data_IF_689529968412
#
_entry.id   IF_689529968412
#
_cell.length_a   1.000
_cell.length_b   1.000
_cell.length_c   1.000
_cell.angle_alpha   90.00
_cell.angle_beta   90.00
_cell.angle_gamma   90.00
#
_symmetry.space_group_name_H-M   'P 1'
#
loop_
_entity.id
_entity.type
_entity.pdbx_description
1 polymer ?
#
# COMPACT_ATOMS: atom_id res chain seq x y z
N UNK A 1 21.29 -58.27 -12.06
CA UNK A 1 21.42 -56.81 -11.89
C UNK A 1 22.10 -56.55 -10.50
N UNK A 2 23.67 -55.69 -11.06
CA UNK A 2 24.35 -55.57 -10.28
C UNK A 2 23.92 -54.81 -8.91
N UNK A 3 24.26 -54.99 -7.73
CA UNK A 3 24.11 -54.84 -6.37
C UNK A 3 24.26 -53.23 -6.36
N UNK A 4 25.20 -52.04 -6.97
CA UNK A 4 26.07 -51.26 -7.00
C UNK A 4 24.88 -50.08 -8.47
N UNK A 5 24.27 -51.21 -9.14
CA UNK A 5 23.24 -50.45 -10.17
C UNK A 5 21.94 -50.29 -9.48
N UNK A 6 21.96 -51.33 -8.53
CA UNK A 6 20.28 -51.20 -7.89
C UNK A 6 20.64 -50.18 -6.59
N UNK A 7 21.78 -50.14 -5.60
CA UNK A 7 21.80 -48.96 -5.09
C UNK A 7 21.98 -47.42 -5.58
N UNK A 8 22.23 -47.35 -7.09
CA UNK A 8 22.55 -46.21 -7.57
C UNK A 8 20.84 -45.49 -8.06
N UNK A 9 20.26 -46.45 -8.86
CA UNK A 9 18.65 -46.57 -9.04
C UNK A 9 18.18 -45.86 -7.86
N UNK A 10 18.40 -46.89 -6.58
CA UNK A 10 17.23 -46.33 -5.39
C UNK A 10 17.86 -44.88 -5.16
N UNK A 11 19.41 -44.29 -5.45
CA UNK A 11 19.94 -43.11 -4.78
C UNK A 11 18.73 -41.97 -5.57
N UNK A 12 18.74 -42.22 -6.66
CA UNK A 12 18.33 -41.52 -8.17
C UNK A 12 17.03 -41.10 -7.40
N UNK A 13 16.24 -42.16 -7.14
CA UNK A 13 14.71 -42.18 -7.16
C UNK A 13 14.52 -41.65 -5.43
N UNK A 14 15.05 -41.62 -4.93
CA UNK A 14 15.13 -40.65 -3.45
C UNK A 14 15.46 -39.34 -3.57
N UNK A 15 16.09 -39.05 -4.76
CA UNK A 15 16.96 -37.41 -5.04
C UNK A 15 15.19 -37.15 -5.74
N UNK A 16 14.53 -38.14 -6.70
CA UNK A 16 13.64 -37.27 -7.08
C UNK A 16 12.72 -37.31 -6.45
N UNK A 17 12.43 -38.07 -5.46
CA UNK A 17 11.17 -37.83 -4.76
C UNK A 17 11.27 -36.30 -4.04
N UNK A 18 12.48 -36.30 -3.28
CA UNK A 18 12.61 -35.07 -2.85
C UNK A 18 12.05 -33.78 -3.15
N UNK A 19 12.59 -33.69 -4.53
CA UNK A 19 12.33 -32.79 -5.72
C UNK A 19 10.57 -32.09 -5.78
N UNK A 20 9.91 -33.66 -5.64
CA UNK A 20 8.15 -33.77 -5.55
C UNK A 20 7.77 -33.37 -4.52
N UNK A 21 8.42 -33.67 -3.07
CA UNK A 21 7.73 -33.09 -2.09
C UNK A 21 8.32 -31.50 -1.52
N UNK A 22 9.26 -30.84 -2.54
CA UNK A 22 9.60 -29.62 -2.45
C UNK A 22 8.85 -28.71 -3.31
N UNK A 23 8.44 -29.23 -4.47
CA UNK A 23 7.17 -28.79 -5.37
C UNK A 23 5.98 -28.74 -4.61
N UNK A 24 5.36 -29.26 -3.54
CA UNK A 24 4.10 -29.48 -3.30
C UNK A 24 4.13 -28.60 -2.27
N UNK A 25 5.36 -27.48 -1.83
CA UNK A 25 4.89 -26.03 -1.39
C UNK A 25 4.47 -25.19 -2.47
N UNK A 26 3.61 -25.84 -3.37
CA UNK A 26 2.81 -24.85 -3.97
C UNK A 26 2.27 -24.20 -3.39
N UNK A 27 2.58 -23.03 -3.62
CA UNK A 27 1.94 -21.48 -3.06
C UNK A 27 0.61 -22.74 -2.17
N UNK A 28 0.64 -21.77 -0.96
CA UNK A 28 -0.89 -21.59 -0.26
C UNK A 28 -1.20 -20.48 -1.02
N UNK A 29 -2.27 -20.86 -1.50
CA UNK A 29 -2.82 -19.93 -2.08
C UNK A 29 -3.62 -18.71 -0.83
N UNK A 30 -3.25 -17.25 -1.69
CA UNK A 30 -3.24 -16.12 -1.14
C UNK A 30 -4.59 -16.61 -0.59
N UNK A 31 -4.66 -15.99 0.86
CA UNK A 31 -6.03 -16.02 1.28
C UNK A 31 -6.68 -14.89 0.81
N UNK A 32 -6.44 -14.02 0.91
CA UNK A 32 -7.14 -12.51 -0.06
C UNK A 32 -8.38 -12.53 -0.82
N UNK A 33 -9.89 -13.22 0.01
CA UNK A 33 -10.19 -13.62 -0.74
C UNK A 33 -11.59 -12.47 -0.70
N UNK A 34 -11.85 -11.84 0.04
CA UNK A 34 -12.62 -10.48 0.31
C UNK A 34 -12.45 -9.40 -0.51
N UNK A 35 -12.76 -8.81 -1.41
CA UNK A 35 -12.80 -7.64 -1.57
C UNK A 35 -13.73 -6.49 -1.10
N UNK A 36 -12.61 -5.54 -0.60
CA UNK A 36 -12.98 -4.78 0.25
C UNK A 36 -13.26 -3.12 -0.67
N UNK A 37 -12.46 -3.74 -2.03
CA UNK A 37 -12.39 -1.84 -2.93
C UNK A 37 -12.15 -2.10 -4.04
N UNK A 38 -12.63 -1.87 -4.96
CA UNK A 38 -12.00 -1.84 -5.95
C UNK A 38 -12.31 -0.37 -6.91
N UNK A 39 -11.23 -0.03 -7.46
CA UNK A 39 -11.35 1.13 -8.95
C UNK A 39 -10.58 0.63 -9.94
N UNK A 40 -11.34 1.42 -10.77
CA UNK A 40 -11.19 1.40 -12.41
C UNK A 40 -10.74 3.05 -13.20
N UNK A 41 -9.67 3.43 -13.43
CA UNK A 41 -9.36 4.71 -14.22
C UNK A 41 -8.15 4.98 -14.57
N UNK A 42 -7.67 5.65 -15.26
CA UNK A 42 -6.23 5.83 -16.25
C UNK A 42 -5.19 6.23 -15.04
N UNK A 43 -4.27 5.91 -14.97
CA UNK A 43 -3.06 5.79 -13.71
C UNK A 43 -1.96 6.70 -14.54
N UNK A 44 -1.96 6.81 -15.78
CA UNK A 44 -0.76 7.01 -16.91
C UNK A 44 -0.70 8.10 -17.49
N UNK A 45 -2.30 8.10 -18.08
CA UNK A 45 -2.80 9.12 -19.10
C UNK A 45 -2.63 8.36 -20.45
N UNK A 46 -2.38 6.42 -20.50
CA UNK A 46 -2.53 5.95 -21.71
C UNK A 46 -3.71 6.08 -22.44
N UNK A 47 -5.09 6.65 -21.95
CA UNK A 47 -6.63 6.46 -21.87
C UNK A 47 -6.86 4.84 -21.82
N UNK A 48 -6.26 4.07 -21.23
CA UNK A 48 -6.60 2.60 -20.77
C UNK A 48 -7.08 2.45 -19.33
N UNK A 49 -8.00 2.04 -19.15
CA UNK A 49 -8.34 1.50 -17.64
C UNK A 49 -7.70 1.00 -16.50
N UNK A 50 -6.97 1.21 -15.69
CA UNK A 50 -5.92 0.69 -15.09
C UNK A 50 -7.20 0.23 -13.73
N UNK A 51 -6.00 -0.55 -12.80
CA UNK A 51 -7.52 -1.13 -11.82
C UNK A 51 -6.41 -1.07 -10.67
N UNK A 52 -7.24 -0.59 -9.42
CA UNK A 52 -6.28 -1.22 -7.92
C UNK A 52 -7.67 -1.53 -7.18
N UNK A 53 -6.84 -2.62 -6.54
CA UNK A 53 -8.19 -3.74 -5.70
C UNK A 53 -7.45 -3.98 -4.33
N UNK A 54 -8.47 -3.50 -2.76
CA UNK A 54 -8.12 -3.61 -1.85
C UNK A 54 -8.50 -5.13 -1.22
N UNK A 55 -7.86 -5.63 -0.96
CA UNK A 55 -8.77 -7.49 -0.26
C UNK A 55 -8.11 -7.77 1.13
N UNK A 56 -8.81 -8.60 1.88
CA UNK A 56 -8.75 -8.54 3.22
C UNK A 56 -9.29 -10.39 3.36
N UNK A 57 -7.88 -10.79 3.77
CA UNK A 57 -7.84 -12.40 4.38
C UNK A 57 -8.56 -12.23 5.41
N UNK A 58 -9.93 -13.03 5.36
CA UNK A 58 -10.64 -13.31 6.68
C UNK A 58 -10.72 -14.65 7.49
N UNK A 59 -9.52 -15.33 6.84
CA UNK A 59 -9.33 -16.30 7.65
C UNK A 59 -8.16 -16.23 8.77
N UNK A 60 -7.26 -14.80 8.15
CA UNK A 60 -6.57 -14.81 9.17
C UNK A 60 -6.79 -14.16 10.36
N UNK A 61 -6.98 -14.10 11.69
CA UNK A 61 -7.50 -13.56 12.67
C UNK A 61 -7.25 -12.11 12.97
N UNK A 62 -5.98 -11.70 12.53
CA UNK A 62 -5.72 -10.09 12.11
C UNK A 62 -6.51 -9.52 11.12
N UNK A 63 -6.63 -10.00 10.45
CA UNK A 63 -7.45 -9.79 9.41
C UNK A 63 -6.53 -8.64 8.22
N UNK A 64 -5.03 -8.93 7.97
CA UNK A 64 -4.45 -8.19 6.89
C UNK A 64 -5.00 -7.83 5.89
N UNK A 65 -4.38 -6.65 5.46
CA UNK A 65 -5.23 -5.72 4.09
C UNK A 65 -4.26 -6.34 2.75
N UNK A 66 -4.53 -6.13 1.61
CA UNK A 66 -3.54 -5.99 0.10
C UNK A 66 -3.89 -5.05 -0.10
N UNK A 67 -3.44 -4.49 -0.88
CA UNK A 67 -3.17 -3.38 -2.09
C UNK A 67 -2.36 -4.08 -3.32
N UNK A 68 -3.27 -3.96 -4.50
CA UNK A 68 -3.15 -4.54 -5.58
C UNK A 68 -3.01 -3.40 -6.64
N UNK A 69 -2.50 -2.94 -7.58
CA UNK A 69 -2.01 -2.05 -8.49
C UNK A 69 -2.10 -2.69 -9.74
N UNK A 70 -2.89 -2.75 -10.89
CA UNK A 70 -2.72 -3.64 -12.48
C UNK A 70 -2.83 -2.37 -13.02
N UNK A 71 -1.66 -2.25 -14.18
CA UNK A 71 -1.57 -1.42 -15.14
C UNK A 71 -2.36 -2.30 -16.74
N UNK A 72 -2.98 -1.61 -17.61
CA UNK A 72 -3.16 -1.92 -18.79
C UNK A 72 -1.87 -2.24 -19.57
N UNK A 73 -1.82 -3.04 -20.60
CA UNK A 73 -1.08 -3.38 -21.62
C UNK A 73 -1.71 -3.13 -22.80
N UNK A 74 -0.75 -2.87 -24.13
CA UNK A 74 -1.71 -2.51 -25.43
C UNK A 74 -2.05 -3.88 -25.52
N UNK A 75 -1.90 -4.96 -25.35
CA UNK A 75 -3.16 -5.75 -25.60
C UNK A 75 -4.46 -6.32 -24.64
N UNK A 76 -4.56 -5.10 -23.98
CA UNK A 76 -5.67 -5.38 -23.10
C UNK A 76 -5.50 -5.79 -21.90
N UNK A 77 -4.22 -6.52 -21.58
CA UNK A 77 -4.77 -7.35 -20.56
C UNK A 77 -3.91 -6.64 -19.14
N UNK A 78 -4.29 -7.17 -18.13
CA UNK A 78 -3.66 -6.14 -16.95
C UNK A 78 -2.28 -6.98 -16.22
N UNK A 79 -1.31 -5.76 -16.29
CA UNK A 79 -0.22 -6.12 -15.38
C UNK A 79 -0.17 -5.63 -14.16
N UNK A 80 -0.07 -6.79 -13.12
CA UNK A 80 0.27 -6.74 -11.92
C UNK A 80 1.96 -5.82 -11.50
N UNK A 81 1.52 -4.58 -11.18
CA UNK A 81 2.97 -4.09 -10.83
C UNK A 81 2.99 -3.79 -9.33
N UNK A 82 1.87 -4.11 -8.57
CA UNK A 82 1.96 -3.62 -7.22
C UNK A 82 1.33 -4.33 -6.54
N UNK A 83 1.76 -5.28 -5.05
CA UNK A 83 0.89 -6.11 -4.52
C UNK A 83 1.50 -5.77 -2.84
N UNK A 84 0.98 -5.03 -2.08
CA UNK A 84 1.45 -4.90 -0.67
C UNK A 84 0.62 -4.75 0.46
N UNK A 85 1.11 -5.72 1.54
CA UNK A 85 0.18 -6.27 2.91
C UNK A 85 1.13 -5.37 3.96
N UNK A 86 1.65 -4.11 3.62
CA UNK A 86 2.55 -3.32 5.01
C UNK A 86 2.05 -1.88 4.22
N UNK A 87 1.04 -1.82 3.67
CA UNK A 87 0.70 -0.05 3.49
C UNK A 87 -0.53 -0.02 4.41
N UNK A 88 -1.60 -0.88 4.64
CA UNK A 88 -2.50 -0.68 5.65
C UNK A 88 -2.19 -1.58 7.23
N UNK A 89 -2.37 -1.26 7.96
CA UNK A 89 -2.16 -2.27 9.25
C UNK A 89 -3.68 -2.93 9.29
N UNK A 90 -3.37 -4.30 9.91
CA UNK A 90 -4.48 -5.34 9.79
C UNK A 90 -5.44 -4.83 10.64
N UNK A 91 -6.52 -5.44 10.66
CA UNK A 91 -7.74 -4.28 11.32
C UNK A 91 -7.77 -5.19 13.01
N UNK A 92 -7.16 -6.01 13.08
CA UNK A 92 -6.65 -6.67 14.40
C UNK A 92 -5.22 -7.00 14.69
N UNK A 93 -4.68 -6.10 14.74
CA UNK A 93 -2.92 -6.48 14.44
C UNK A 93 -2.36 -7.36 16.01
N UNK A 94 -1.28 -8.08 15.77
CA UNK A 94 -1.39 -9.02 16.73
C UNK A 94 -0.60 -8.63 18.18
N UNK A 95 -0.08 -7.16 18.47
CA UNK A 95 0.16 -6.02 19.41
C UNK A 95 -1.32 -5.85 20.03
N UNK A 96 -2.37 -5.94 19.67
CA UNK A 96 -3.30 -5.38 19.97
C UNK A 96 -4.36 -6.84 20.78
N UNK A 97 -3.62 -7.83 20.41
CA UNK A 97 -4.33 -9.16 21.12
C UNK A 97 -5.96 -9.63 20.82
N UNK A 98 -6.23 -9.15 19.98
CA UNK A 98 -7.66 -9.06 19.43
C UNK A 98 -8.37 -7.93 19.15
N UNK A 99 -8.16 -6.90 19.61
CA UNK A 99 -8.71 -5.69 19.46
C UNK A 99 -8.59 -5.18 17.74
N UNK A 100 -9.54 -4.44 17.77
CA UNK A 100 -9.70 -3.94 17.07
C UNK A 100 -8.89 -2.52 16.21
N UNK A 101 -8.09 -2.20 15.83
CA UNK A 101 -6.83 -0.98 15.60
C UNK A 101 -7.14 0.50 15.39
N UNK A 102 -9.20 0.39 15.48
CA UNK A 102 -9.33 1.80 15.19
C UNK A 102 -9.71 2.64 14.41
N UNK A 103 -8.49 2.10 12.85
CA UNK A 103 -8.73 2.96 11.89
C UNK A 103 -9.44 2.63 10.95
N UNK A 104 -10.17 3.43 10.12
CA UNK A 104 -10.63 3.35 8.88
C UNK A 104 -9.41 2.38 8.06
N UNK A 105 -9.98 1.62 7.40
CA UNK A 105 -9.48 1.12 5.81
C UNK A 105 -9.42 2.27 5.05
N UNK A 106 -7.94 2.60 4.44
CA UNK A 106 -7.94 3.69 3.69
C UNK A 106 -8.84 3.68 2.23
N UNK A 107 -9.31 4.32 1.89
CA UNK A 107 -9.95 4.71 0.34
C UNK A 107 -8.88 4.75 -0.54
N UNK A 108 -9.05 4.23 -1.86
CA UNK A 108 -8.14 4.57 -2.99
C UNK A 108 -8.82 4.79 -4.19
N UNK A 109 -8.59 6.22 -4.22
CA UNK A 109 -8.74 6.19 -5.93
C UNK A 109 -8.04 7.21 -6.96
N UNK A 110 -8.21 7.24 -7.97
CA UNK A 110 -7.76 7.73 -9.60
C UNK A 110 -7.93 9.43 -9.60
N UNK A 111 -7.18 9.95 -9.44
CA UNK A 111 -7.37 11.51 -10.11
C UNK A 111 -6.39 12.04 -10.84
N UNK A 112 -6.89 12.66 -11.61
CA UNK A 112 -5.53 13.26 -12.73
C UNK A 112 -4.49 12.23 -12.80
N UNK A 113 -4.62 11.53 -13.18
CA UNK A 113 -3.42 9.99 -13.63
C UNK A 113 -2.60 9.99 -12.10
N UNK A 114 -3.03 10.56 -10.86
CA UNK A 114 -2.28 9.69 -10.11
C UNK A 114 -3.45 9.03 -8.58
N UNK A 115 -2.68 7.90 -8.42
CA UNK A 115 -3.12 7.33 -7.01
C UNK A 115 -2.95 8.32 -6.14
N UNK A 116 -4.36 8.16 -5.50
CA UNK A 116 -4.56 9.47 -4.19
C UNK A 116 -5.24 7.78 -2.93
N UNK A 117 -4.65 7.71 -2.21
CA UNK A 117 -5.16 7.09 -0.73
C UNK A 117 -5.54 7.81 -0.21
N UNK A 118 -6.81 8.09 0.46
CA UNK A 118 -7.39 8.65 2.06
C UNK A 118 -7.27 7.80 3.07
N UNK A 119 -7.31 7.87 4.39
CA UNK A 119 -7.26 7.80 5.82
C UNK A 119 -7.06 8.38 6.70
N UNK A 120 -7.94 7.63 8.07
CA UNK A 120 -8.07 8.51 9.14
C UNK A 120 -6.82 7.81 9.80
N UNK A 121 -5.68 8.25 10.43
CA UNK A 121 -4.69 7.51 11.29
C UNK A 121 -4.74 8.78 11.85
N UNK A 122 -4.46 7.76 13.48
CA UNK A 122 -5.18 8.55 15.12
C UNK A 122 -5.74 9.82 15.17
N UNK A 123 -6.86 9.73 14.25
CA UNK A 123 -7.68 10.82 14.26
C UNK A 123 -7.59 12.15 13.51
N UNK A 124 -6.69 11.51 12.76
CA UNK A 124 -6.03 12.61 11.60
C UNK A 124 -6.26 12.40 10.41
N UNK A 125 -7.21 13.25 9.58
CA UNK A 125 -7.40 12.79 7.97
C UNK A 125 -6.00 12.74 7.40
N UNK A 126 -5.66 11.96 6.47
CA UNK A 126 -4.38 11.93 5.75
C UNK A 126 -4.74 11.69 4.67
N UNK A 127 -3.96 12.10 3.85
CA UNK A 127 -4.15 12.48 2.00
C UNK A 127 -2.69 12.30 1.76
N UNK A 128 -2.23 11.04 0.55
CA UNK A 128 -1.19 10.30 0.24
C UNK A 128 -1.50 10.34 -1.14
N UNK A 129 -0.43 10.94 -2.01
CA UNK A 129 -0.83 11.08 -3.41
C UNK A 129 0.40 10.90 -4.27
N UNK A 130 0.41 9.61 -5.23
CA UNK A 130 1.33 8.68 -6.00
C UNK A 130 1.20 8.76 -7.14
N UNK A 131 2.59 9.38 -7.71
CA UNK A 131 2.76 9.61 -9.43
C UNK A 131 3.30 7.92 -9.72
N UNK A 132 2.64 7.62 -11.19
CA UNK A 132 3.70 6.51 -11.53
C UNK A 132 4.75 6.92 -12.10
N UNK A 133 5.59 6.40 -12.32
CA UNK A 133 7.08 6.81 -13.00
C UNK A 133 7.98 5.54 -13.27
N UNK A 134 8.23 4.99 -14.03
CA UNK A 134 9.67 3.56 -15.01
C UNK A 134 8.06 2.65 -14.03
N UNK A 135 7.06 2.57 -14.52
CA UNK A 135 6.62 1.55 -13.45
C UNK A 135 6.25 1.41 -12.34
N UNK A 136 6.98 2.32 -11.42
CA UNK A 136 6.77 2.21 -10.11
C UNK A 136 6.14 3.55 -9.49
N UNK A 137 5.36 3.68 -8.42
CA UNK A 137 4.18 4.27 -7.59
C UNK A 137 5.60 4.72 -6.44
N UNK A 138 5.77 6.45 -7.53
CA UNK A 138 6.59 6.97 -5.73
C UNK A 138 5.33 8.37 -5.14
N UNK A 139 5.46 7.84 -3.77
CA UNK A 139 4.63 9.00 -3.46
C UNK A 139 5.52 10.42 -3.14
N UNK A 140 4.44 11.56 -3.64
CA UNK A 140 4.86 12.43 -4.05
C UNK A 140 4.76 13.63 -3.50
N UNK A 141 3.38 13.52 -2.15
CA UNK A 141 2.37 14.45 -1.58
C UNK A 141 1.79 13.92 -0.47
N UNK A 142 1.71 14.54 0.42
CA UNK A 142 1.36 14.13 1.91
C UNK A 142 0.10 15.43 2.47
N UNK A 143 -1.08 15.30 2.52
CA UNK A 143 -1.78 16.13 3.21
C UNK A 143 -2.42 15.76 4.34
N UNK A 144 -2.42 16.32 5.85
CA UNK A 144 -2.58 15.77 6.77
C UNK A 144 -3.72 17.02 8.04
N UNK A 145 -5.02 16.71 7.68
CA UNK A 145 -5.83 17.60 8.81
C UNK A 145 -6.11 17.31 10.19
N UNK A 146 -5.96 17.98 11.04
CA UNK A 146 -6.69 17.41 12.63
C UNK A 146 -7.25 18.71 12.71
N UNK A 147 -8.87 18.36 13.35
CA UNK A 147 -9.40 19.72 13.78
C UNK A 147 -9.38 19.69 15.14
N UNK A 148 -9.38 21.16 16.06
CA UNK A 148 -9.50 20.78 16.99
C UNK A 148 -10.96 20.80 18.32
N UNK A 149 -11.93 20.54 17.38
CA UNK A 149 -13.21 19.94 17.88
C UNK A 149 -13.78 21.40 18.11
N UNK A 150 -13.51 22.65 17.83
CA UNK A 150 -14.28 23.59 17.51
C UNK A 150 -14.31 24.53 16.30
N UNK A 151 -13.27 24.96 15.93
CA UNK A 151 -13.38 26.17 14.78
C UNK A 151 -11.86 25.88 14.19
N UNK A 152 -11.52 25.37 14.33
CA UNK A 152 -9.74 25.21 13.96
C UNK A 152 -9.53 24.13 13.50
N UNK A 153 -8.71 24.24 12.53
CA UNK A 153 -8.11 22.81 11.60
C UNK A 153 -6.41 23.33 12.04
N UNK A 154 -5.75 21.94 12.25
CA UNK A 154 -4.19 22.30 11.88
C UNK A 154 -3.97 21.52 11.03
N UNK A 155 -3.37 21.73 10.26
CA UNK A 155 -2.79 21.58 8.63
C UNK A 155 -1.40 21.04 8.75
N UNK A 156 -1.21 20.04 7.28
CA UNK A 156 0.45 19.90 7.35
C UNK A 156 0.56 19.25 6.01
N UNK A 157 1.21 19.93 5.14
CA UNK A 157 1.62 19.58 3.49
C UNK A 157 2.75 19.47 3.08
N UNK A 158 2.92 18.25 2.90
CA UNK A 158 4.37 17.87 3.03
C UNK A 158 4.46 17.60 0.96
N UNK A 159 5.23 18.69 0.28
CA UNK A 159 5.69 18.75 -0.95
C UNK A 159 7.11 17.71 -0.85
N UNK A 160 6.98 16.47 -1.76
CA UNK A 160 8.32 15.47 -1.87
C UNK A 160 9.09 15.96 -2.79
N UNK A 161 8.67 16.61 -3.74
CA UNK A 161 9.34 16.46 -5.01
C UNK A 161 9.87 18.27 -4.96
N UNK A 162 8.99 19.07 -4.21
CA UNK A 162 9.93 20.52 -4.15
C UNK A 162 10.63 20.29 -2.48
N UNK A 163 10.20 18.94 -1.69
CA UNK A 163 11.15 19.20 -0.64
C UNK A 163 10.77 19.82 0.19
N UNK A 164 9.47 20.46 0.57
CA UNK A 164 8.78 21.12 1.36
C UNK A 164 7.97 20.58 2.43
N UNK A 165 7.71 21.23 3.77
CA UNK A 165 6.81 21.44 4.67
C UNK A 165 5.95 22.17 4.98
N UNK A 166 5.15 22.59 5.07
CA UNK A 166 4.12 24.02 5.29
C UNK A 166 3.26 23.34 6.56
N UNK A 167 3.40 23.65 7.88
CA UNK A 167 2.74 23.57 8.52
C UNK A 167 1.79 24.64 9.11
N UNK A 168 0.36 24.89 9.07
CA UNK A 168 -0.48 26.32 9.78
C UNK A 168 -1.94 26.29 10.50
N UNK A 169 -2.71 26.96 11.16
CA UNK A 169 -3.87 26.71 11.47
C UNK A 169 -4.77 27.19 10.40
N UNK A 170 -5.98 27.23 10.41
CA UNK A 170 -7.08 27.69 9.56
C UNK A 170 -8.35 27.77 10.48
N UNK A 171 -8.81 28.98 10.40
CA UNK A 171 -10.45 28.90 11.20
C UNK A 171 -11.21 28.19 9.58
N UNK A 172 -12.52 27.92 10.41
CA UNK A 172 -13.71 27.53 9.11
C UNK A 172 -14.18 28.52 8.96
N UNK A 173 -14.03 28.65 7.79
CA UNK A 173 -15.07 29.80 6.94
C UNK A 173 -13.90 31.00 6.99
N UNK A 174 -12.92 30.94 6.69
CA UNK A 174 -12.10 32.08 6.87
C UNK A 174 -10.72 31.43 6.03
N UNK A 175 -10.00 32.64 4.92
CA UNK A 175 -9.40 32.02 4.38
C UNK A 175 -7.96 32.49 4.74
N UNK A 176 -7.92 33.14 5.96
CA UNK A 176 -6.53 33.50 6.49
C UNK A 176 -6.04 31.99 7.24
N UNK A 177 -4.65 31.89 6.81
CA UNK A 177 -3.91 31.33 7.21
C UNK A 177 -3.33 32.21 8.86
N UNK A 178 -3.33 31.24 9.68
CA UNK A 178 -2.42 31.30 11.15
C UNK A 178 -1.16 30.41 11.05
N UNK A 179 -0.24 31.07 11.88
CA UNK A 179 0.93 30.23 12.51
C UNK A 179 1.70 29.52 11.42
N UNK A 180 1.78 30.11 10.08
CA UNK A 180 2.11 29.33 9.10
C UNK A 180 3.62 29.30 9.01
N UNK A 181 4.19 27.98 8.71
CA UNK A 181 5.43 27.87 9.29
C UNK A 181 6.10 26.96 8.12
N UNK A 182 7.17 27.37 7.25
CA UNK A 182 7.62 26.47 6.44
C UNK A 182 8.96 26.00 6.67
N UNK A 183 9.14 24.30 6.01
CA UNK A 183 10.88 23.94 6.74
C UNK A 183 11.00 23.36 5.17
N UNK A 184 12.13 23.23 4.98
CA UNK A 184 12.73 22.16 3.93
C UNK A 184 12.68 20.63 4.31
N UNK A 185 12.88 19.76 3.89
CA UNK A 185 12.93 18.65 4.47
C UNK A 185 13.77 17.66 3.59
N UNK A 186 14.67 16.83 4.19
CA UNK A 186 15.99 16.05 3.31
C UNK A 186 15.22 14.53 3.08
N UNK A 187 14.96 14.83 1.73
CA UNK A 187 14.95 13.07 0.98
C UNK A 187 16.23 12.57 0.26
N UNK A 188 16.55 11.45 -0.06
CA UNK A 188 17.10 10.80 -0.94
C UNK A 188 16.56 10.47 -2.34
N UNK A 189 15.60 9.88 -1.89
CA UNK A 189 14.59 9.34 -2.88
C UNK A 189 12.97 9.17 -2.61
N UNK A 190 12.25 9.22 -3.53
CA UNK A 190 10.78 8.99 -3.26
C UNK A 190 10.59 7.81 -3.26
N UNK A 191 9.92 7.98 -1.86
CA UNK A 191 9.06 6.79 -1.17
C UNK A 191 8.42 6.00 -2.21
N UNK A 192 8.66 4.42 -2.58
CA UNK A 192 7.95 3.40 -3.63
C UNK A 192 6.81 2.67 -2.42
N UNK A 193 5.49 2.72 -3.29
CA UNK A 193 4.25 2.16 -2.33
C UNK A 193 4.78 0.56 -1.83
N UNK A 194 5.06 0.29 -2.51
CA UNK A 194 5.67 -1.25 -2.19
C UNK A 194 6.72 -1.65 -0.70
N UNK A 195 7.34 -0.30 -0.35
CA UNK A 195 8.62 -0.41 0.19
C UNK A 195 8.05 0.52 1.27
N UNK A 196 7.16 0.94 1.60
CA UNK A 196 6.05 1.67 2.78
C UNK A 196 5.08 0.98 3.29
N UNK A 197 4.99 0.99 4.64
CA UNK A 197 4.49 0.21 5.96
C UNK A 197 3.75 1.78 6.20
N UNK A 198 2.66 1.02 7.24
CA UNK A 198 1.72 1.85 8.22
C UNK A 198 2.67 2.66 8.71
N UNK A 199 3.23 2.79 9.44
CA UNK A 199 4.14 3.27 10.52
C UNK A 199 5.11 4.00 9.83
N UNK A 200 5.79 3.64 8.39
CA UNK A 200 6.36 5.10 7.45
C UNK A 200 5.72 5.95 7.32
N UNK A 201 3.70 5.80 7.26
CA UNK A 201 2.94 6.92 6.62
C UNK A 201 2.80 7.81 7.84
N UNK A 202 3.33 7.01 9.05
CA UNK A 202 3.05 7.83 10.24
C UNK A 202 4.05 8.86 10.64
N UNK A 203 5.55 8.74 10.32
CA UNK A 203 6.68 9.82 10.42
C UNK A 203 6.94 10.26 9.85
N UNK A 204 6.06 10.87 8.58
CA UNK A 204 6.31 12.20 7.81
C UNK A 204 5.74 13.33 8.44
#
# INVERSE_FOLDING_TARGET
>A
MNIKTVLLHLVVFLLVAQTHLYAQKIAQKDNFTFQVQKEVGDLNNDKLDDKIMVEMDLKDDTRPLRVQIFLSQPDKKLKLVVSSTKLIESQYPSYKKGEHNGDVIPDFFIEEGKLKMLTDIKNRKSSYEFRLKQNNFELIKISRVRWDGKDTTFETKIDLLAKTKIEFEQVTGSEKLLNKRTKTIKINSLPKIQDLSYSDLEQY
#
